data_IF_846582590415
#
_entry.id   IF_846582590415
#
_cell.length_a   1.000
_cell.length_b   1.000
_cell.length_c   1.000
_cell.angle_alpha   90.00
_cell.angle_beta   90.00
_cell.angle_gamma   90.00
#
_symmetry.space_group_name_H-M   'P 1'
#
loop_
_entity.id
_entity.type
_entity.pdbx_description
1 polymer ?
#
# COMPACT_ATOMS: atom_id res chain seq x y z
N UNK A 1 -18.38 3.50 -12.91
CA UNK A 1 -18.71 2.35 -12.16
C UNK A 1 -17.78 2.17 -10.57
N UNK A 2 -17.81 2.64 -9.82
CA UNK A 2 -16.62 2.34 -8.61
C UNK A 2 -16.78 1.29 -8.23
N UNK A 3 -15.44 0.55 -7.83
CA UNK A 3 -15.50 -0.69 -7.32
C UNK A 3 -15.64 -0.59 -5.50
N UNK A 4 -16.09 -1.30 -4.84
CA UNK A 4 -16.29 -1.31 -3.03
C UNK A 4 -15.26 -1.90 -2.86
N UNK A 5 -14.90 -0.92 -1.44
CA UNK A 5 -13.62 -1.36 -0.87
C UNK A 5 -13.15 -2.32 -0.35
N UNK A 6 -14.07 -3.15 -0.12
CA UNK A 6 -14.38 -4.37 0.67
C UNK A 6 -14.10 -5.24 -0.38
N UNK A 7 -14.74 -5.30 -1.55
CA UNK A 7 -14.16 -6.25 -2.61
C UNK A 7 -12.26 -6.36 -3.15
N UNK A 8 -12.23 -4.66 -3.11
CA UNK A 8 -10.66 -4.24 -3.60
C UNK A 8 -9.87 -5.12 -1.90
N UNK A 9 -10.31 -4.85 -1.19
CA UNK A 9 -9.42 -5.69 0.05
C UNK A 9 -9.57 -6.95 -0.39
N UNK A 10 -10.45 -7.83 -0.41
CA UNK A 10 -10.63 -9.03 -0.46
C UNK A 10 -9.87 -9.98 -1.65
N UNK A 11 -9.74 -8.70 -2.66
CA UNK A 11 -8.98 -9.29 -3.59
C UNK A 11 -7.36 -9.07 -3.63
N UNK A 12 -6.96 -8.32 -2.48
CA UNK A 12 -5.65 -7.77 -2.23
C UNK A 12 -5.00 -8.79 -1.12
N UNK A 13 -6.28 -9.70 -0.31
CA UNK A 13 -5.82 -10.72 0.47
C UNK A 13 -5.69 -11.78 0.34
N UNK A 14 -6.37 -12.34 -1.21
CA UNK A 14 -6.47 -13.29 -1.57
C UNK A 14 -5.24 -13.97 -2.20
N UNK A 15 -4.29 -15.86 -1.10
CA UNK A 15 -3.76 -16.16 -1.50
C UNK A 15 -3.04 -15.89 -3.15
N UNK A 16 -3.79 -16.21 -3.96
CA UNK A 16 -3.52 -16.47 -5.45
C UNK A 16 -3.71 -14.96 -5.91
N UNK A 17 -4.41 -14.16 -6.06
CA UNK A 17 -4.47 -12.99 -6.28
C UNK A 17 -3.15 -11.64 -5.90
N UNK A 18 -2.49 -12.53 -4.62
CA UNK A 18 -1.17 -11.96 -3.69
C UNK A 18 -0.06 -12.45 -4.77
N UNK A 19 -0.38 -13.54 -5.12
CA UNK A 19 0.92 -13.99 -6.14
C UNK A 19 1.04 -13.46 -7.34
N UNK A 20 -0.43 -13.49 -7.89
CA UNK A 20 -0.57 -12.79 -9.36
C UNK A 20 -0.33 -11.03 -9.60
N UNK A 21 -0.46 -10.53 -8.65
CA UNK A 21 -0.21 -9.37 -8.12
C UNK A 21 1.62 -9.69 -8.17
N UNK A 22 1.90 -10.24 -7.73
CA UNK A 22 3.47 -10.36 -7.65
C UNK A 22 3.81 -10.50 -9.26
N UNK A 23 3.03 -10.98 -9.91
CA UNK A 23 3.57 -11.70 -11.24
C UNK A 23 3.33 -10.91 -12.58
N UNK A 24 1.91 -10.59 -12.44
CA UNK A 24 1.41 -9.16 -13.16
C UNK A 24 0.67 -8.23 -12.98
N UNK A 25 1.09 -7.19 -13.19
CA UNK A 25 1.79 -5.82 -12.33
C UNK A 25 0.62 -4.35 -13.06
N UNK A 26 -0.54 -4.88 -13.16
CA UNK A 26 -1.35 -3.91 -13.74
C UNK A 26 -2.13 -2.97 -12.41
N UNK A 27 -1.60 -3.48 -11.60
CA UNK A 27 -2.08 -2.04 -10.44
C UNK A 27 -1.29 -1.32 -10.04
N UNK A 28 -1.39 -0.07 -10.29
CA UNK A 28 -0.48 0.71 -9.90
C UNK A 28 -1.13 1.76 -8.81
N UNK A 29 -0.46 1.87 -7.80
CA UNK A 29 -0.45 3.00 -6.79
C UNK A 29 -1.17 3.90 -6.77
N UNK A 30 -1.36 4.28 -8.16
CA UNK A 30 -1.31 6.14 -8.66
C UNK A 30 -3.40 5.49 -8.42
N UNK A 31 -3.68 4.45 -8.83
CA UNK A 31 -4.73 4.13 -9.46
C UNK A 31 -6.00 3.92 -8.36
N UNK A 32 -5.25 4.02 -6.85
CA UNK A 32 -5.82 4.08 -5.65
C UNK A 32 -6.00 5.24 -5.01
N UNK A 33 -5.06 6.05 -5.69
CA UNK A 33 -5.38 7.46 -4.68
C UNK A 33 -6.70 8.04 -5.32
N UNK A 34 -6.96 9.38 -4.95
CA UNK A 34 -8.06 9.95 -4.97
C UNK A 34 -7.60 11.02 -5.84
N UNK A 35 -8.13 10.46 -7.63
CA UNK A 35 -8.27 11.06 -8.27
C UNK A 35 -8.87 12.80 -8.74
N UNK A 36 -9.70 13.18 -7.41
CA UNK A 36 -9.60 14.70 -7.48
C UNK A 36 -8.88 15.13 -6.87
N UNK A 37 -7.23 14.64 -6.13
CA UNK A 37 -6.80 15.38 -5.99
C UNK A 37 -5.25 15.76 -6.81
N UNK A 38 -4.68 16.75 -6.77
CA UNK A 38 -3.37 16.45 -7.75
C UNK A 38 -2.23 15.56 -7.38
N UNK A 39 -1.54 14.67 -8.05
CA UNK A 39 -0.79 13.60 -7.98
C UNK A 39 0.57 14.03 -6.74
N UNK A 40 0.15 13.10 -5.82
CA UNK A 40 1.73 13.91 -4.94
C UNK A 40 3.17 13.90 -5.59
N UNK A 41 4.20 14.73 -5.47
CA UNK A 41 5.28 14.87 -5.41
C UNK A 41 6.23 14.58 -4.69
N UNK A 42 7.95 14.14 -4.55
CA UNK A 42 8.58 14.84 -3.50
C UNK A 42 8.59 13.67 -2.40
N UNK A 43 8.41 14.12 -1.71
CA UNK A 43 8.49 13.63 0.42
C UNK A 43 7.08 13.22 0.50
N UNK A 44 5.98 14.15 -0.61
CA UNK A 44 5.06 13.77 -0.06
C UNK A 44 4.41 12.35 -0.43
N UNK A 45 4.91 12.21 -1.90
CA UNK A 45 5.06 10.79 -2.85
C UNK A 45 5.53 9.63 -1.80
N UNK A 46 6.62 9.98 -1.09
CA UNK A 46 7.12 8.86 -0.39
C UNK A 46 6.08 8.73 0.73
N UNK A 47 5.75 9.80 1.36
CA UNK A 47 5.07 9.62 2.39
C UNK A 47 3.60 8.87 2.32
N UNK A 48 2.85 8.92 1.52
CA UNK A 48 2.02 8.66 0.45
C UNK A 48 2.06 7.06 0.17
N UNK A 49 3.44 6.22 -0.55
CA UNK A 49 3.86 5.28 -0.60
C UNK A 49 3.79 4.14 1.24
N UNK A 50 4.43 4.60 2.09
CA UNK A 50 4.52 4.54 3.03
C UNK A 50 3.13 4.29 3.96
N UNK A 51 2.39 4.85 3.73
CA UNK A 51 0.85 5.17 4.35
C UNK A 51 0.36 4.27 3.83
N UNK A 52 0.09 3.68 2.88
CA UNK A 52 -0.67 2.69 1.55
C UNK A 52 0.61 1.39 1.77
N UNK A 53 1.41 1.15 2.63
CA UNK A 53 2.35 0.07 2.65
C UNK A 53 2.10 -0.24 4.11
N UNK A 54 1.42 0.57 5.46
CA UNK A 54 1.12 0.18 6.55
C UNK A 54 -0.29 -0.22 6.79
N UNK A 55 -1.06 0.64 6.03
CA UNK A 55 -2.59 0.05 5.69
C UNK A 55 -2.79 -1.00 5.15
N UNK A 56 -1.59 -1.62 4.03
CA UNK A 56 -2.04 -3.12 3.15
C UNK A 56 -1.64 -3.88 4.27
N UNK A 57 -0.59 -3.64 5.25
CA UNK A 57 -0.36 -4.69 6.42
C UNK A 57 -1.36 -4.86 7.23
N UNK A 58 -2.32 -3.67 7.75
CA UNK A 58 -3.11 -3.69 8.79
C UNK A 58 -4.29 -4.23 8.27
N UNK A 59 -4.63 -4.62 7.08
CA UNK A 59 -5.40 -5.11 6.53
C UNK A 59 -5.54 -6.68 6.08
N UNK A 60 -4.25 -7.35 5.71
CA UNK A 60 -4.30 -8.63 5.69
C UNK A 60 -4.89 -9.75 6.70
N UNK A 61 -5.81 -10.69 5.71
CA UNK A 61 -6.68 -11.81 6.38
C UNK A 61 -6.22 -12.35 7.03
N UNK A 62 -4.86 -12.88 7.40
CA UNK A 62 -4.42 -13.64 8.48
C UNK A 62 -4.37 -12.83 9.81
N UNK A 63 -4.50 -12.69 11.26
CA UNK A 63 -4.78 -11.89 12.20
C UNK A 63 -3.14 -11.29 12.77
N UNK A 64 -2.19 -12.76 12.36
CA UNK A 64 -0.90 -12.81 12.94
C UNK A 64 0.05 -12.13 12.35
N UNK A 65 -0.20 -11.45 10.69
CA UNK A 65 0.39 -10.99 10.06
C UNK A 65 0.32 -9.32 10.23
N UNK A 66 -0.70 -9.12 10.72
CA UNK A 66 -0.91 -7.35 11.03
C UNK A 66 0.03 -7.29 12.38
N UNK A 67 0.21 -5.75 11.50
CA UNK A 67 1.12 -4.98 12.91
C UNK A 67 0.08 -4.62 14.06
N UNK A 68 0.46 -4.15 15.54
CA UNK A 68 0.00 -3.90 16.22
C UNK A 68 -0.20 -2.52 16.14
N UNK A 69 -1.01 -1.76 17.28
CA UNK A 69 -1.70 -0.43 16.84
C UNK A 69 -0.17 0.66 17.56
N UNK A 70 0.71 -0.35 18.71
CA UNK A 70 1.93 0.53 18.92
C UNK A 70 3.07 0.81 18.11
N UNK A 71 3.46 -0.19 16.79
CA UNK A 71 3.87 -0.31 15.85
C UNK A 71 4.17 0.30 14.92
N UNK A 72 2.42 0.53 14.55
CA UNK A 72 1.95 1.42 13.99
C UNK A 72 1.51 2.87 14.11
N UNK A 73 1.34 2.98 15.15
CA UNK A 73 1.81 4.06 16.16
C UNK A 73 3.24 4.83 15.79
N UNK A 74 4.25 4.36 16.15
CA UNK A 74 5.59 4.41 16.60
C UNK A 74 5.86 4.95 15.07
N UNK A 75 5.84 4.08 13.94
CA UNK A 75 5.94 4.30 12.44
C UNK A 75 5.84 5.15 11.87
N UNK A 76 3.79 6.24 12.34
CA UNK A 76 3.39 7.02 11.78
C UNK A 76 3.74 8.47 12.64
N UNK A 77 4.65 8.44 13.57
CA UNK A 77 5.06 9.38 14.68
C UNK A 77 6.31 9.67 13.97
N UNK A 78 7.43 8.74 13.57
CA UNK A 78 8.63 8.74 13.17
C UNK A 78 9.15 9.84 11.84
N UNK A 79 8.44 10.13 11.70
CA UNK A 79 8.68 10.98 10.45
C UNK A 79 9.29 10.48 9.75
N UNK A 80 9.49 8.96 9.71
CA UNK A 80 10.28 8.58 8.91
C UNK A 80 10.25 8.93 6.69
N UNK A 81 11.11 9.45 6.45
CA UNK A 81 11.25 9.62 5.02
C UNK A 81 11.43 8.90 3.97
N UNK A 82 10.54 7.75 3.97
CA UNK A 82 10.92 6.57 3.68
C UNK A 82 10.99 6.86 2.00
N UNK A 83 12.78 7.19 1.20
CA UNK A 83 12.93 7.53 0.27
C UNK A 83 12.51 6.29 -0.73
N UNK A 84 11.73 6.28 -1.82
CA UNK A 84 11.76 5.59 -2.75
C UNK A 84 12.07 6.27 -3.91
N UNK A 85 13.10 5.81 -4.48
CA UNK A 85 13.68 5.95 -5.94
C UNK A 85 13.13 6.13 -7.12
N UNK A 86 11.69 5.07 -7.08
CA UNK A 86 10.91 4.76 -8.28
C UNK A 86 9.56 6.34 -8.36
N UNK A 87 9.19 6.63 -9.37
CA UNK A 87 8.47 7.63 -9.20
C UNK A 87 6.76 6.86 -9.11
N UNK A 88 5.92 7.46 -8.14
CA UNK A 88 4.81 6.99 -7.95
C UNK A 88 4.11 6.29 -8.94
N UNK A 89 3.69 6.71 -10.32
CA UNK A 89 3.67 6.26 -11.14
C UNK A 89 4.05 4.86 -11.95
N UNK A 90 5.13 4.39 -11.31
CA UNK A 90 5.46 2.71 -11.38
C UNK A 90 5.65 2.13 -10.79
N UNK A 91 4.81 2.66 -9.15
CA UNK A 91 4.83 2.01 -7.96
C UNK A 91 3.69 0.68 -8.39
N UNK A 92 3.62 -0.58 -8.41
CA UNK A 92 2.75 -1.22 -8.05
C UNK A 92 2.36 -1.95 -6.86
N UNK A 93 1.28 -2.24 -6.47
CA UNK A 93 0.85 -3.09 -5.29
C UNK A 93 1.69 -3.77 -4.88
N UNK A 94 2.06 -4.96 -5.71
CA UNK A 94 3.15 -5.98 -5.38
C UNK A 94 3.69 -5.93 -4.97
N UNK A 95 4.74 -4.32 -5.30
CA UNK A 95 5.71 -4.37 -4.40
C UNK A 95 6.03 -3.69 -2.78
N UNK A 96 4.76 -3.46 -2.45
CA UNK A 96 4.75 -2.39 -1.39
C UNK A 96 3.84 -3.60 -0.69
N UNK A 97 3.37 -4.75 -0.92
CA UNK A 97 2.88 -5.91 0.11
C UNK A 97 3.90 -6.62 0.88
N UNK A 98 4.97 -6.78 0.37
CA UNK A 98 5.71 -7.01 1.40
C UNK A 98 6.50 -7.13 2.43
N UNK A 99 5.99 -5.58 3.10
CA UNK A 99 6.20 -5.10 4.47
C UNK A 99 6.11 -6.31 5.58
N UNK A 100 7.53 -6.40 6.30
CA UNK A 100 7.67 -7.69 7.42
C UNK A 100 7.74 -6.47 8.71
N UNK A 101 6.92 -7.17 9.96
CA UNK A 101 7.15 -6.14 11.16
C UNK A 101 8.47 -6.57 11.66
#
# INVERSE_FOLDING_TARGET
MGQHPGEFISFLSSSTTTAALQSNSDLFLKDLLDQRLSPPTGQIADGVVFLVTIALACTRASPQSRPNMRFVAQELSAKTQAYFPEPLGAITIGKITNFQK
#
